data_IF_556613879578
#
_entry.id   IF_556613879578
#
_cell.length_a   1.000
_cell.length_b   1.000
_cell.length_c   1.000
_cell.angle_alpha   90.00
_cell.angle_beta   90.00
_cell.angle_gamma   90.00
#
_symmetry.space_group_name_H-M   'P 1'
#
loop_
_entity.id
_entity.type
_entity.pdbx_description
1 polymer ?
#
# COMPACT_ATOMS: atom_id res chain seq x y z
N UNK A 1 -25.59 21.37 14.14
CA UNK A 1 -24.12 21.75 14.44
C UNK A 1 -23.44 20.49 13.43
N UNK A 2 -22.59 21.01 12.51
CA UNK A 2 -21.52 20.16 11.86
C UNK A 2 -20.52 19.65 12.94
N UNK A 3 -20.34 18.16 12.30
CA UNK A 3 -19.45 18.13 13.56
C UNK A 3 -18.08 18.23 12.79
N UNK A 4 -16.94 19.22 14.04
CA UNK A 4 -16.01 19.64 13.22
C UNK A 4 -15.32 18.36 13.72
N UNK A 5 -14.43 17.68 12.86
CA UNK A 5 -13.63 16.55 12.78
C UNK A 5 -12.39 17.00 13.20
N UNK A 6 -11.28 17.03 14.56
CA UNK A 6 -10.35 17.72 14.73
C UNK A 6 -9.36 17.51 14.14
N UNK A 7 -8.87 18.53 13.63
CA UNK A 7 -7.60 18.21 12.46
C UNK A 7 -6.06 17.43 13.66
N UNK A 8 -6.53 17.44 14.75
CA UNK A 8 -5.59 16.39 15.35
C UNK A 8 -5.80 15.41 14.99
N UNK A 9 -7.14 14.95 15.07
CA UNK A 9 -6.95 13.36 14.61
C UNK A 9 -7.09 12.99 13.59
N UNK A 10 -7.21 13.61 12.23
CA UNK A 10 -6.48 13.46 10.88
C UNK A 10 -4.72 12.98 11.09
N UNK A 11 -4.02 14.03 11.41
CA UNK A 11 -3.01 14.06 11.60
C UNK A 11 -2.21 12.60 12.25
N UNK A 12 -2.69 12.60 13.28
CA UNK A 12 -2.68 11.23 14.07
C UNK A 12 -3.10 9.61 13.54
N UNK A 13 -3.87 9.70 12.12
CA UNK A 13 -4.23 9.20 11.66
C UNK A 13 -3.36 8.97 10.15
N UNK A 14 -2.59 9.85 10.02
CA UNK A 14 -2.16 10.06 8.65
C UNK A 14 -0.51 9.87 8.83
N UNK A 15 0.18 10.10 10.15
CA UNK A 15 1.82 10.47 10.67
C UNK A 15 2.26 9.04 10.75
N UNK A 16 1.30 8.04 11.03
CA UNK A 16 1.74 6.56 10.91
C UNK A 16 1.38 5.60 10.06
N UNK A 17 1.00 6.07 8.66
CA UNK A 17 0.35 5.27 7.62
C UNK A 17 1.03 4.70 6.89
N UNK A 18 1.26 3.62 6.45
CA UNK A 18 2.27 3.39 4.70
C UNK A 18 2.42 4.42 4.15
N UNK A 19 3.07 4.71 3.62
CA UNK A 19 3.20 6.13 2.55
C UNK A 19 2.24 5.95 1.26
N UNK A 20 2.18 4.94 0.76
CA UNK A 20 0.72 4.88 -0.27
C UNK A 20 -0.32 5.81 0.62
N UNK A 21 -0.23 5.16 1.36
CA UNK A 21 -2.16 5.88 2.57
C UNK A 21 -2.03 7.23 3.16
N UNK A 22 -0.65 7.55 3.57
CA UNK A 22 -0.51 8.36 4.33
C UNK A 22 -0.57 9.97 2.79
N UNK A 23 -0.48 9.45 1.19
CA UNK A 23 -0.77 9.93 0.61
C UNK A 23 -1.70 10.21 0.02
N UNK A 24 -2.88 9.55 0.40
CA UNK A 24 -4.48 9.54 0.22
C UNK A 24 -4.93 10.04 1.39
N UNK A 25 -4.32 10.35 2.15
CA UNK A 25 -5.19 10.93 3.67
C UNK A 25 -4.37 12.23 4.09
N UNK A 26 -3.10 12.46 3.30
CA UNK A 26 -2.41 14.25 3.26
C UNK A 26 -3.51 15.11 2.18
N UNK A 27 -3.33 13.88 0.66
CA UNK A 27 -4.14 14.48 -0.19
C UNK A 27 -6.14 15.10 0.53
N UNK A 28 -6.24 14.29 1.55
CA UNK A 28 -8.03 14.63 1.90
C UNK A 28 -7.68 15.44 3.25
N UNK A 29 -6.58 15.86 3.55
CA UNK A 29 -6.12 17.30 4.85
C UNK A 29 -5.98 18.24 3.69
N UNK A 30 -5.62 18.50 2.87
CA UNK A 30 -4.60 19.50 1.58
C UNK A 30 -5.77 20.13 1.58
N UNK A 31 -6.99 19.12 0.88
CA UNK A 31 -8.30 19.33 0.38
C UNK A 31 -9.21 19.86 1.27
N UNK A 32 -9.48 19.25 2.33
CA UNK A 32 -10.25 20.27 3.63
C UNK A 32 -9.51 21.23 4.30
N UNK A 33 -8.67 21.08 4.19
CA UNK A 33 -8.08 22.94 4.27
C UNK A 33 -7.67 23.94 3.25
N UNK A 34 -8.25 23.64 2.33
CA UNK A 34 -8.40 24.57 1.09
C UNK A 34 -9.82 25.51 1.56
N UNK A 35 -9.22 26.75 1.71
CA UNK A 35 -10.12 28.34 2.02
C UNK A 35 -11.23 28.17 0.43
N UNK A 36 -12.18 28.11 1.36
CA UNK A 36 -13.77 27.93 0.55
C UNK A 36 -13.90 28.90 -0.72
N UNK A 37 -13.66 28.69 -1.91
CA UNK A 37 -13.77 29.73 -3.12
C UNK A 37 -14.35 30.63 -2.33
N UNK A 38 -14.18 32.17 -2.74
CA UNK A 38 -15.18 33.01 -2.46
C UNK A 38 -16.15 33.07 -3.16
N UNK A 39 -17.33 32.38 -2.93
CA UNK A 39 -18.37 32.66 -4.44
C UNK A 39 -18.00 34.03 -4.92
N UNK A 40 -17.24 34.50 -5.70
CA UNK A 40 -17.04 36.10 -6.28
C UNK A 40 -17.82 35.36 -7.42
N UNK A 41 -18.58 36.59 -7.81
CA UNK A 41 -19.70 35.95 -9.20
C UNK A 41 -19.18 35.63 -10.37
N UNK A 42 -19.69 34.85 -11.26
CA UNK A 42 -19.34 34.04 -12.09
C UNK A 42 -19.13 35.10 -13.82
N UNK A 43 -18.30 35.93 -13.74
CA UNK A 43 -18.09 36.30 -15.32
C UNK A 43 -18.76 35.37 -16.38
N UNK A 44 -19.19 35.57 -17.48
CA UNK A 44 -19.21 34.64 -18.32
C UNK A 44 -18.35 34.46 -19.45
N UNK A 45 -18.07 33.28 -19.47
CA UNK A 45 -16.44 33.16 -20.51
C UNK A 45 -17.24 32.01 -22.13
N UNK A 46 -17.66 32.67 -22.96
CA UNK A 46 -18.16 32.35 -23.92
C UNK A 46 -17.27 30.54 -24.25
N UNK A 47 -18.30 29.34 -24.05
CA UNK A 47 -17.66 28.23 -24.71
C UNK A 47 -17.61 28.04 -26.24
N UNK A 48 -15.97 27.56 -26.38
CA UNK A 48 -15.37 27.61 -27.48
C UNK A 48 -15.98 25.76 -28.32
N UNK A 49 -16.22 25.28 -28.75
CA UNK A 49 -17.00 24.30 -29.19
C UNK A 49 -15.50 22.91 -29.20
N UNK A 50 -15.58 21.74 -28.22
CA UNK A 50 -14.66 21.03 -28.40
C UNK A 50 -14.98 19.72 -29.60
N UNK A 51 -13.58 19.54 -29.75
CA UNK A 51 -13.98 18.86 -30.98
C UNK A 51 -14.48 17.02 -30.40
N UNK A 52 -14.86 16.55 -30.85
CA UNK A 52 -15.25 15.15 -30.36
C UNK A 52 -13.89 14.17 -30.48
N UNK A 53 -13.84 13.28 -29.27
CA UNK A 53 -12.54 11.86 -29.33
C UNK A 53 -13.34 11.22 -30.53
N UNK A 54 -12.17 10.87 -31.40
CA UNK A 54 -11.77 10.02 -32.38
C UNK A 54 -11.84 8.32 -31.43
N UNK A 55 -12.43 7.76 -31.79
CA UNK A 55 -12.79 6.13 -31.01
C UNK A 55 -11.21 5.66 -32.23
N UNK A 56 -10.37 5.54 -31.48
CA UNK A 56 -9.41 4.53 -31.81
C UNK A 56 -10.42 3.10 -31.75
N UNK A 57 -10.40 2.28 -32.46
CA UNK A 57 -10.55 1.03 -32.95
C UNK A 57 -9.40 0.60 -33.01
N UNK A 58 -8.80 -0.39 -31.66
CA UNK A 58 -7.80 -1.43 -31.67
C UNK A 58 -8.16 -2.36 -32.59
N UNK A 59 -6.91 -3.13 -33.47
CA UNK A 59 -6.89 -3.86 -34.28
C UNK A 59 -7.42 -5.07 -33.34
N UNK A 60 -8.12 -5.83 -33.56
CA UNK A 60 -8.66 -7.22 -33.31
C UNK A 60 -7.49 -8.08 -32.95
N UNK A 61 -6.90 -8.31 -31.96
CA UNK A 61 -5.73 -9.23 -31.60
C UNK A 61 -6.14 -10.74 -31.72
N UNK A 62 -6.00 -11.53 -32.47
CA UNK A 62 -6.18 -12.81 -32.62
C UNK A 62 -5.84 -13.34 -31.73
N UNK A 63 -6.63 -14.11 -31.23
CA UNK A 63 -6.80 -15.36 -29.88
C UNK A 63 -5.90 -16.01 -30.69
N UNK A 64 -4.20 -16.50 -30.08
CA UNK A 64 -3.55 -17.22 -29.97
C UNK A 64 -3.73 -18.19 -29.14
N UNK A 65 -3.23 -19.48 -29.31
CA UNK A 65 -3.88 -20.74 -28.72
C UNK A 65 -3.18 -20.54 -27.27
N UNK A 66 -4.24 -21.07 -25.92
CA UNK A 66 -3.51 -21.52 -24.47
C UNK A 66 -2.88 -22.48 -24.40
N UNK A 67 -1.80 -21.85 -24.52
CA UNK A 67 -0.53 -23.23 -24.09
C UNK A 67 -1.01 -23.13 -22.68
N UNK A 68 0.05 -24.52 -22.25
CA UNK A 68 -0.26 -24.81 -20.40
C UNK A 68 0.13 -23.51 -20.22
N UNK A 69 -1.29 -23.48 -19.24
CA UNK A 69 -0.92 -22.21 -18.33
C UNK A 69 0.01 -22.65 -17.07
N UNK A 70 1.06 -22.01 -16.85
CA UNK A 70 1.78 -22.03 -15.59
C UNK A 70 1.31 -21.63 -14.41
N UNK A 71 0.02 -21.93 -14.06
CA UNK A 71 -0.34 -21.33 -12.88
C UNK A 71 -0.42 -22.10 -11.80
N UNK A 72 0.08 -21.81 -10.59
CA UNK A 72 0.50 -22.04 -9.17
C UNK A 72 -0.74 -23.10 -8.79
N UNK A 73 -1.21 -24.16 -8.54
CA UNK A 73 -1.96 -24.55 -7.50
C UNK A 73 -1.91 -24.15 -5.77
N UNK A 74 -2.31 -23.17 -5.37
CA UNK A 74 -2.33 -23.07 -4.45
C UNK A 74 -2.50 -24.28 -3.35
N UNK A 75 -1.42 -23.74 -2.02
CA UNK A 75 -1.80 -24.48 -0.82
C UNK A 75 -3.07 -24.64 -0.30
N UNK A 76 -3.45 -22.94 -0.16
CA UNK A 76 -5.33 -22.60 0.61
C UNK A 76 -5.52 -21.32 -0.68
N UNK A 77 -6.55 -21.89 -0.37
CA UNK A 77 -8.08 -20.55 -1.02
C UNK A 77 -8.18 -19.61 0.45
N UNK A 78 -7.92 -19.62 1.37
CA UNK A 78 -8.26 -19.27 2.70
C UNK A 78 -7.90 -17.37 2.51
N UNK A 79 -9.03 -16.45 2.16
CA UNK A 79 -8.23 -14.79 1.47
C UNK A 79 -7.07 -14.89 2.35
N UNK A 80 -6.78 -15.09 4.08
CA UNK A 80 -6.67 -14.23 5.12
C UNK A 80 -4.74 -14.69 5.05
N UNK A 81 -4.90 -16.17 4.56
CA UNK A 81 -3.23 -16.87 4.55
C UNK A 81 -2.68 -16.32 3.19
N UNK A 82 -3.87 -16.05 2.14
CA UNK A 82 -3.27 -15.53 0.65
C UNK A 82 -2.38 -14.23 0.81
N UNK A 83 -2.89 -13.14 1.99
CA UNK A 83 -2.88 -11.60 2.33
C UNK A 83 -0.95 -12.35 2.66
N UNK A 84 -1.29 -13.10 3.36
CA UNK A 84 0.09 -13.12 4.56
C UNK A 84 0.91 -13.85 4.01
N UNK A 85 1.05 -15.22 2.51
CA UNK A 85 1.88 -15.13 1.67
C UNK A 85 2.27 -14.09 0.79
N UNK A 86 1.61 -12.75 0.31
CA UNK A 86 2.03 -11.82 -0.05
C UNK A 86 2.70 -10.97 0.53
N UNK A 87 2.40 -10.52 1.79
CA UNK A 87 3.29 -10.41 2.81
C UNK A 87 4.59 -10.87 2.74
N UNK A 88 4.69 -12.42 3.11
CA UNK A 88 5.70 -13.12 3.24
C UNK A 88 6.25 -12.20 1.64
N UNK A 89 6.44 -12.95 0.45
CA UNK A 89 6.77 -12.68 -0.73
C UNK A 89 7.13 -11.09 -0.40
N UNK A 90 6.79 -10.38 -0.21
CA UNK A 90 6.98 -9.03 -0.01
C UNK A 90 8.39 -9.00 0.62
N UNK A 91 8.92 -9.47 1.52
CA UNK A 91 9.82 -9.85 2.89
C UNK A 91 11.21 -10.33 1.93
N UNK A 92 10.82 -11.71 1.43
CA UNK A 92 11.62 -12.68 1.18
C UNK A 92 11.60 -12.81 -0.57
N UNK A 93 10.49 -12.77 -1.54
CA UNK A 93 10.67 -12.82 -2.21
C UNK A 93 11.60 -11.92 -3.44
N UNK A 94 11.96 -12.28 -4.73
CA UNK A 94 12.61 -11.87 -5.69
C UNK A 94 13.14 -10.52 -5.71
N UNK A 95 13.92 -10.12 -6.30
CA UNK A 95 13.85 -8.31 -6.41
C UNK A 95 13.14 -8.10 -7.49
N UNK A 96 12.71 -7.18 -7.43
CA UNK A 96 11.27 -6.60 -8.58
C UNK A 96 11.92 -4.82 -8.62
N UNK A 97 11.16 -4.80 -10.22
CA UNK A 97 10.52 -2.96 -10.57
C UNK A 97 9.68 -3.05 -11.14
N UNK A 98 8.92 -1.81 -10.53
CA UNK A 98 7.98 -2.23 -10.62
C UNK A 98 6.77 -0.60 -11.27
N UNK A 99 6.23 -0.02 -12.35
CA UNK A 99 5.55 1.23 -12.13
C UNK A 99 4.72 1.27 -10.74
N UNK A 100 4.31 1.94 -10.41
CA UNK A 100 3.18 2.50 -9.21
C UNK A 100 2.48 3.52 -10.06
N UNK A 101 0.93 3.25 -10.08
CA UNK A 101 -0.31 4.72 -10.35
C UNK A 101 -1.24 4.28 -8.91
N UNK A 102 -1.28 5.30 -8.79
CA UNK A 102 -2.38 5.70 -7.73
C UNK A 102 -3.58 7.02 -8.05
N UNK A 103 -4.72 6.14 -8.10
CA UNK A 103 -5.34 7.41 -8.22
C UNK A 103 -6.50 7.25 -7.15
N UNK A 104 -6.84 8.32 -6.54
CA UNK A 104 -7.85 8.65 -5.64
C UNK A 104 -9.05 9.87 -5.83
N UNK A 105 -10.14 9.74 -5.43
CA UNK A 105 -11.03 10.10 -5.63
C UNK A 105 -11.81 10.47 -4.32
N UNK A 106 -11.45 11.87 -3.45
CA UNK A 106 -12.73 11.69 -2.52
C UNK A 106 -13.00 13.22 -2.31
N UNK A 107 -13.96 13.62 -2.12
CA UNK A 107 -14.91 14.70 -1.88
C UNK A 107 -15.12 15.59 -2.99
N UNK A 108 -15.09 15.26 -3.99
CA UNK A 108 -14.94 15.52 -5.50
C UNK A 108 -13.82 15.70 -6.04
N UNK A 109 -12.35 15.86 -5.33
CA UNK A 109 -10.74 16.08 -5.43
C UNK A 109 -10.34 14.63 -6.01
N UNK A 110 -9.53 15.06 -6.97
CA UNK A 110 -8.96 13.88 -7.69
C UNK A 110 -7.36 13.64 -7.55
N UNK A 111 -6.82 13.31 -6.73
CA UNK A 111 -5.43 12.79 -7.03
C UNK A 111 -4.69 12.18 -7.81
N UNK A 112 -3.69 12.10 -8.40
CA UNK A 112 -2.78 11.06 -9.03
C UNK A 112 -1.53 11.18 -8.34
N UNK A 113 -1.18 10.12 -8.10
CA UNK A 113 0.23 9.31 -7.55
C UNK A 113 0.99 8.39 -9.20
N UNK A 114 2.03 9.19 -9.62
CA UNK A 114 2.34 8.09 -10.20
C UNK A 114 4.24 7.52 -9.99
N UNK A 115 4.91 6.52 -10.03
CA UNK A 115 5.99 6.11 -9.64
C UNK A 115 6.84 5.06 -9.59
N UNK A 116 7.58 4.59 -9.37
CA UNK A 116 8.67 3.51 -9.46
C UNK A 116 9.04 3.39 -8.06
N UNK A 117 8.95 1.97 -7.92
CA UNK A 117 9.52 -0.01 -6.83
C UNK A 117 10.37 -0.09 -7.07
N UNK A 118 11.53 -0.15 -6.64
CA UNK A 118 12.69 -0.89 -6.50
C UNK A 118 12.91 -1.93 -5.68
N UNK A 119 13.08 -3.17 -5.61
CA UNK A 119 13.24 -3.52 -4.48
C UNK A 119 14.31 -5.03 -4.52
N UNK A 120 15.33 -4.83 -3.66
CA UNK A 120 16.51 -5.84 -3.80
C UNK A 120 16.14 -6.64 -2.75
N UNK A 121 16.45 -8.03 -2.91
CA UNK A 121 16.33 -9.13 -1.66
C UNK A 121 17.93 -8.82 -1.63
N UNK A 122 18.55 -9.08 -0.13
CA UNK A 122 19.72 -9.15 0.52
C UNK A 122 20.44 -10.74 0.40
N UNK A 123 21.14 -10.90 0.25
CA UNK A 123 21.97 -12.28 0.44
C UNK A 123 21.81 -12.88 1.77
N UNK A 124 22.43 -11.77 3.06
CA UNK A 124 22.40 -12.11 4.28
C UNK A 124 21.44 -11.81 4.98
N UNK A 125 20.19 -10.72 4.41
CA UNK A 125 19.41 -10.27 5.53
C UNK A 125 17.82 -10.38 4.70
N UNK A 126 17.07 -10.34 5.97
CA UNK A 126 15.76 -10.95 5.32
C UNK A 126 14.84 -9.01 5.78
N UNK A 127 15.97 -8.14 5.49
CA UNK A 127 15.90 -6.65 5.37
C UNK A 127 16.18 -6.07 4.01
N UNK A 128 15.56 -5.30 3.31
CA UNK A 128 15.52 -5.46 1.85
C UNK A 128 15.85 -4.07 1.24
N UNK A 129 16.92 -4.14 0.24
CA UNK A 129 16.88 -2.49 -0.29
C UNK A 129 15.81 -2.47 -1.09
N UNK A 130 15.74 -0.89 -0.68
CA UNK A 130 14.37 -0.33 -1.51
C UNK A 130 14.83 1.01 -2.10
N UNK A 131 13.70 1.28 -2.96
CA UNK A 131 13.81 2.82 -3.39
C UNK A 131 12.23 2.64 -3.82
N UNK A 132 11.87 3.90 -3.07
CA UNK A 132 10.01 4.52 -4.27
C UNK A 132 10.01 5.54 -4.92
N UNK A 133 10.00 6.05 -5.77
CA UNK A 133 10.15 7.13 -5.56
C UNK A 133 8.61 8.13 -6.24
N UNK A 134 7.89 8.73 -6.10
CA UNK A 134 6.95 9.14 -6.54
C UNK A 134 6.30 10.49 -6.68
N UNK A 135 5.78 11.19 -7.69
CA UNK A 135 5.20 12.18 -7.60
C UNK A 135 3.73 12.40 -7.65
N UNK A 136 2.99 12.86 -6.74
CA UNK A 136 1.46 13.46 -6.65
C UNK A 136 1.79 14.57 -6.65
N UNK A 137 -0.03 14.71 -7.27
CA UNK A 137 -0.58 15.56 -7.95
C UNK A 137 -2.23 15.74 -7.59
N UNK A 138 -2.09 17.35 -6.66
CA UNK A 138 -3.51 17.15 -6.08
C UNK A 138 -4.00 18.56 -6.39
N UNK A 139 -5.13 18.62 -7.97
CA UNK A 139 -5.38 19.73 -8.66
C UNK A 139 -4.18 20.31 -9.13
N UNK A 140 -3.53 22.03 -8.45
CA UNK A 140 -2.26 22.72 -8.94
C UNK A 140 -1.41 22.55 -8.38
N UNK A 141 -1.12 21.66 -7.27
CA UNK A 141 -0.21 21.35 -6.09
C UNK A 141 0.44 19.87 -6.41
N UNK A 142 1.72 20.05 -6.84
CA UNK A 142 2.21 18.48 -6.66
C UNK A 142 3.89 18.91 -6.22
N UNK A 143 3.94 17.52 -5.54
CA UNK A 143 5.14 17.28 -4.62
C UNK A 143 5.92 15.96 -4.83
N UNK A 144 6.98 15.54 -4.78
CA UNK A 144 7.75 14.49 -4.88
C UNK A 144 7.71 13.93 -3.42
N UNK A 145 7.55 12.13 -3.52
CA UNK A 145 7.48 11.30 -2.37
C UNK A 145 8.73 10.41 -2.63
N UNK A 146 9.70 10.42 -1.69
CA UNK A 146 10.51 9.37 -1.60
C UNK A 146 10.80 8.72 -0.42
N UNK A 147 10.71 7.15 -0.66
CA UNK A 147 11.08 6.56 0.67
C UNK A 147 12.29 5.35 -0.16
N UNK A 148 13.52 5.38 0.94
CA UNK A 148 14.90 4.84 0.36
C UNK A 148 15.00 4.03 1.24
N UNK A 149 15.82 2.47 1.35
CA UNK A 149 16.11 1.41 2.21
C UNK A 149 17.70 1.26 1.84
N UNK A 150 18.92 1.44 2.52
CA UNK A 150 20.12 0.45 2.09
C UNK A 150 19.89 -0.97 3.06
N UNK A 151 18.90 -1.65 3.36
CA UNK A 151 19.06 -2.48 4.11
C UNK A 151 18.69 -2.40 5.73
N UNK A 152 19.92 -1.04 5.89
CA UNK A 152 19.99 -0.94 7.51
C UNK A 152 19.51 0.09 7.93
N UNK A 153 19.11 0.97 7.64
CA UNK A 153 18.17 1.99 7.93
C UNK A 153 17.16 2.71 6.31
N UNK A 154 15.54 2.82 6.87
CA UNK A 154 14.99 3.61 5.47
C UNK A 154 14.58 4.92 6.38
N UNK A 155 14.79 5.73 4.99
CA UNK A 155 14.38 7.13 5.08
C UNK A 155 12.91 7.37 4.43
N UNK A 156 12.46 7.87 4.80
CA UNK A 156 10.94 8.85 3.94
C UNK A 156 10.79 10.16 4.00
N UNK A 157 11.03 10.62 3.11
CA UNK A 157 10.13 12.19 2.35
C UNK A 157 9.45 12.64 1.80
N UNK A 158 7.78 12.63 2.42
CA UNK A 158 6.87 12.90 1.78
C UNK A 158 6.40 14.02 1.60
N UNK A 159 7.48 15.85 1.62
CA UNK A 159 7.44 16.58 1.36
C UNK A 159 8.39 17.78 1.80
N UNK A 160 8.51 18.49 0.90
CA UNK A 160 9.97 19.24 1.30
C UNK A 160 9.88 20.45 2.36
N UNK A 161 8.38 20.35 2.97
CA UNK A 161 8.93 21.30 4.13
C UNK A 161 8.47 20.00 5.48
N UNK A 162 8.55 19.05 5.56
CA UNK A 162 8.55 17.99 6.83
C UNK A 162 10.02 17.84 7.00
N UNK A 163 10.46 17.80 7.83
CA UNK A 163 11.44 16.98 8.43
C UNK A 163 11.71 15.20 7.59
N UNK A 164 12.39 14.72 7.05
CA UNK A 164 12.56 13.18 7.19
C UNK A 164 12.45 12.60 7.68
N UNK A 165 11.76 11.24 7.80
CA UNK A 165 11.87 10.49 8.66
C UNK A 165 12.59 9.44 8.16
N UNK A 166 13.07 8.74 9.87
CA UNK A 166 14.12 7.21 9.58
C UNK A 166 13.53 6.24 10.40
N UNK A 167 13.90 5.11 10.34
CA UNK A 167 13.91 4.02 10.55
C UNK A 167 14.64 3.14 10.70
N UNK A 168 15.60 2.24 12.12
CA UNK A 168 16.69 2.12 11.70
C UNK A 168 16.22 0.29 11.78
N UNK A 169 16.72 0.12 10.81
CA UNK A 169 15.84 -1.64 10.24
C UNK A 169 16.71 -2.61 11.18
N UNK A 170 18.29 -1.97 11.36
CA UNK A 170 19.08 -3.20 12.18
C UNK A 170 18.54 -3.14 13.49
N UNK A 171 17.70 -2.20 14.07
CA UNK A 171 17.26 -2.49 15.49
C UNK A 171 15.88 -3.23 15.28
N UNK A 172 15.19 -3.04 14.26
CA UNK A 172 13.92 -4.42 14.11
C UNK A 172 14.29 -5.91 13.98
N UNK A 173 15.38 -5.44 13.34
CA UNK A 173 16.14 -6.66 13.10
C UNK A 173 16.40 -7.73 13.93
N UNK A 174 17.35 -6.66 14.94
CA UNK A 174 18.04 -7.44 16.65
C UNK A 174 16.67 -7.91 17.18
N UNK A 175 15.52 -7.10 17.24
CA UNK A 175 14.43 -7.45 18.28
C UNK A 175 13.83 -8.60 18.10
N UNK A 176 14.25 -9.48 16.61
CA UNK A 176 13.71 -10.88 16.32
C UNK A 176 14.92 -11.92 16.80
N UNK A 177 14.47 -12.82 17.82
CA UNK A 177 15.22 -13.98 17.96
C UNK A 177 15.90 -14.33 16.38
N UNK A 178 17.61 -14.54 16.54
CA UNK A 178 18.11 -15.10 15.15
C UNK A 178 17.36 -16.02 14.87
N UNK A 179 16.72 -17.08 15.94
CA UNK A 179 16.55 -18.82 14.99
C UNK A 179 15.21 -18.09 14.29
N UNK A 180 14.84 -17.01 14.42
CA UNK A 180 13.52 -16.77 13.75
C UNK A 180 13.51 -15.61 12.18
N UNK A 181 15.49 -15.41 11.61
CA UNK A 181 15.45 -14.36 11.06
C UNK A 181 15.38 -14.95 9.74
N UNK A 182 15.65 -16.35 9.40
CA UNK A 182 16.34 -16.58 7.77
C UNK A 182 14.94 -18.06 7.76
N UNK A 183 14.56 -18.00 6.75
CA UNK A 183 13.02 -18.19 6.27
C UNK A 183 12.35 -18.70 7.58
N UNK A 184 11.61 -18.03 8.42
CA UNK A 184 10.68 -18.78 9.19
C UNK A 184 9.22 -18.95 8.09
N UNK A 185 8.69 -19.91 8.82
CA UNK A 185 7.13 -19.92 8.43
C UNK A 185 6.12 -19.08 9.60
N UNK A 186 6.37 -18.67 10.05
CA UNK A 186 5.71 -17.71 11.13
C UNK A 186 5.03 -16.89 10.36
N UNK A 187 3.91 -16.26 10.15
CA UNK A 187 3.30 -14.92 9.81
C UNK A 187 3.60 -13.50 10.70
N UNK A 188 4.03 -13.90 11.99
CA UNK A 188 3.98 -12.77 12.54
C UNK A 188 5.76 -11.96 12.72
N UNK A 189 6.47 -13.24 12.07
CA UNK A 189 7.76 -12.28 11.75
C UNK A 189 7.58 -12.06 10.64
N UNK A 190 6.83 -12.26 9.46
CA UNK A 190 6.66 -11.88 8.42
C UNK A 190 5.78 -9.92 8.21
N UNK A 191 5.14 -10.05 9.17
CA UNK A 191 4.45 -9.19 9.67
C UNK A 191 5.18 -7.81 10.07
N UNK A 192 6.23 -8.31 11.18
CA UNK A 192 7.42 -7.36 11.78
C UNK A 192 8.49 -7.29 10.95
N UNK A 193 9.00 -7.63 9.68
CA UNK A 193 9.87 -7.52 9.06
C UNK A 193 9.24 -6.57 7.77
N UNK A 194 7.90 -6.30 7.41
CA UNK A 194 7.45 -5.60 6.27
C UNK A 194 7.34 -4.48 6.77
N UNK A 195 8.15 -3.63 6.35
CA UNK A 195 8.86 -2.29 6.37
C UNK A 195 9.17 -1.13 4.95
N UNK A 196 8.09 -0.30 4.83
CA UNK A 196 8.37 0.37 3.98
C UNK A 196 7.49 -0.34 2.55
N UNK A 197 7.42 0.40 1.74
CA UNK A 197 6.80 0.10 0.12
C UNK A 197 5.69 -0.63 0.31
N UNK A 198 5.46 -1.42 -0.64
CA UNK A 198 4.89 -2.53 -0.94
C UNK A 198 4.38 -3.87 0.57
N UNK A 199 5.62 -3.94 1.18
CA UNK A 199 5.29 -4.96 2.32
C UNK A 199 4.60 -4.16 3.16
N UNK A 200 4.63 -2.93 3.73
CA UNK A 200 3.66 -2.30 4.88
C UNK A 200 2.66 -2.44 4.25
N UNK A 201 2.18 -1.89 2.86
CA UNK A 201 1.25 -1.38 2.55
C UNK A 201 0.71 -2.58 2.74
N UNK A 202 0.85 -4.31 2.41
CA UNK A 202 0.25 -5.48 2.54
C UNK A 202 0.15 -5.91 4.20
N UNK A 203 0.95 -5.52 5.14
CA UNK A 203 1.17 -5.28 6.37
C UNK A 203 -0.36 -4.67 6.58
N UNK A 204 -0.62 -3.10 6.36
CA UNK A 204 -1.50 -2.56 6.67
C UNK A 204 -3.06 -3.16 6.35
N UNK A 205 -3.16 -3.56 5.07
CA UNK A 205 -4.13 -4.26 4.62
C UNK A 205 -4.55 -5.59 5.16
N UNK A 206 -3.32 -6.16 5.59
CA UNK A 206 -4.11 -7.73 6.39
C UNK A 206 -4.73 -7.00 7.68
N UNK A 207 -3.91 -6.06 8.30
CA UNK A 207 -4.53 -6.14 9.82
C UNK A 207 -5.81 -4.96 9.59
N UNK A 208 -6.49 -4.45 9.02
CA UNK A 208 -6.86 -3.36 8.40
C UNK A 208 -8.92 -4.13 8.12
N UNK A 209 -8.40 -5.12 7.34
CA UNK A 209 -9.79 -5.80 6.44
C UNK A 209 -9.60 -7.43 7.29
N UNK A 210 -11.07 -7.94 7.09
CA UNK A 210 -11.23 -9.31 7.39
C UNK A 210 -10.98 -9.65 6.05
N UNK A 211 -10.19 -10.30 5.58
CA UNK A 211 -10.45 -10.80 4.13
C UNK A 211 -11.61 -12.14 4.16
N UNK A 212 -12.88 -12.13 3.41
CA UNK A 212 -13.61 -13.29 3.52
C UNK A 212 -14.16 -13.60 2.39
N UNK A 213 -13.38 -13.16 1.09
CA UNK A 213 -13.75 -13.75 -0.25
C UNK A 213 -12.66 -14.15 -0.98
N UNK A 214 -12.05 -15.16 -1.46
CA UNK A 214 -11.25 -15.26 -2.50
C UNK A 214 -11.72 -15.78 -3.79
N UNK A 215 -11.52 -15.31 -5.02
CA UNK A 215 -11.88 -15.53 -6.13
C UNK A 215 -10.50 -16.11 -7.18
N UNK A 216 -10.80 -17.23 -7.99
CA UNK A 216 -9.59 -17.07 -8.95
C UNK A 216 -10.47 -15.99 -10.58
N UNK A 217 -9.41 -15.45 -11.08
CA UNK A 217 -10.17 -14.88 -12.07
C UNK A 217 -8.44 -14.90 -13.21
N UNK A 218 -8.82 -13.83 -14.16
CA UNK A 218 -7.36 -13.21 -15.25
C UNK A 218 -8.01 -11.68 -15.45
N UNK A 219 -6.77 -11.26 -15.70
CA UNK A 219 -6.47 -9.22 -15.63
C UNK A 219 -5.60 -9.56 -17.12
N UNK A 220 -6.29 -9.19 -17.96
CA UNK A 220 -5.09 -9.01 -18.80
C UNK A 220 -3.99 -10.29 -19.54
N UNK A 221 -5.27 -11.71 -19.36
CA UNK A 221 -4.22 -12.71 -19.41
C UNK A 221 -3.83 -13.77 -18.49
N UNK A 222 -3.14 -13.25 -17.26
CA UNK A 222 -2.53 -13.48 -16.75
C UNK A 222 -3.63 -14.35 -15.34
N UNK A 223 -3.51 -15.12 -14.77
CA UNK A 223 -4.12 -15.47 -13.85
C UNK A 223 -4.06 -15.13 -12.24
N UNK A 224 -5.15 -14.49 -11.58
CA UNK A 224 -5.17 -14.04 -10.57
C UNK A 224 -6.17 -14.41 -9.33
N UNK A 225 -5.96 -14.03 -8.10
CA UNK A 225 -6.53 -14.29 -6.72
C UNK A 225 -7.11 -12.73 -6.75
N UNK A 226 -8.76 -12.66 -6.70
CA UNK A 226 -9.14 -11.46 -6.50
C UNK A 226 -9.89 -11.76 -4.87
N UNK A 227 -9.36 -10.88 -4.11
CA UNK A 227 -9.90 -10.88 -2.98
C UNK A 227 -10.42 -9.74 -2.55
N UNK A 228 -11.35 -9.95 -1.33
CA UNK A 228 -12.51 -9.41 -0.88
C UNK A 228 -12.48 -9.30 0.66
N UNK A 229 -12.21 -7.86 1.19
CA UNK A 229 -12.07 -7.47 2.51
C UNK A 229 -13.06 -6.17 3.40
N UNK A 230 -13.90 -6.38 4.15
CA UNK A 230 -14.29 -5.80 4.65
C UNK A 230 -13.49 -5.04 6.19
N UNK A 231 -13.53 -3.59 6.36
CA UNK A 231 -12.94 -2.97 8.00
C UNK A 231 -13.61 -3.75 8.80
N UNK A 232 -12.05 -4.72 9.70
CA UNK A 232 -12.32 -5.48 10.49
C UNK A 232 -12.94 -4.54 11.40
N UNK A 233 -13.85 -4.98 12.53
CA UNK A 233 -14.51 -4.97 13.97
C UNK A 233 -13.65 -5.58 14.90
N UNK A 234 -12.79 -5.99 14.69
CA UNK A 234 -12.27 -7.12 15.80
C UNK A 234 -10.51 -7.46 16.11
N UNK A 235 -10.27 -7.64 16.80
CA UNK A 235 -9.02 -7.73 16.62
C UNK A 235 -8.31 -8.54 15.65
N UNK A 236 -6.58 -8.23 14.97
CA UNK A 236 -6.24 -9.38 13.53
C UNK A 236 -5.60 -10.71 14.95
N UNK A 237 -6.01 -11.90 14.28
CA UNK A 237 -5.57 -13.05 14.82
C UNK A 237 -4.10 -13.23 14.52
N UNK A 238 -3.37 -13.01 14.10
CA UNK A 238 -1.79 -12.72 14.08
C UNK A 238 -1.83 -11.35 14.21
N UNK A 239 -0.91 -10.95 14.73
CA UNK A 239 0.20 -9.50 14.51
C UNK A 239 0.80 -9.69 14.96
N UNK A 240 2.19 -8.75 14.66
CA UNK A 240 3.25 -8.54 14.96
C UNK A 240 3.65 -8.25 16.27
N UNK A 241 2.84 -7.13 16.73
CA UNK A 241 2.53 -6.50 17.89
C UNK A 241 3.48 -5.40 18.11
N UNK A 242 4.10 -4.81 16.84
CA UNK A 242 4.50 -3.94 17.18
C UNK A 242 3.44 -2.24 16.83
N UNK A 243 3.68 -1.42 17.59
CA UNK A 243 2.80 -0.14 17.66
C UNK A 243 2.20 0.61 16.28
N UNK A 244 2.57 0.30 15.08
CA UNK A 244 2.07 0.54 13.79
C UNK A 244 1.28 -0.60 13.24
N UNK A 245 0.71 -1.81 14.30
CA UNK A 245 0.09 -3.09 13.77
C UNK A 245 -1.39 -2.38 14.69
N UNK A 246 -0.97 -1.56 16.07
CA UNK A 246 -2.15 -1.14 16.96
C UNK A 246 -2.56 0.47 15.65
N UNK A 247 -1.88 0.84 15.29
CA UNK A 247 -2.02 2.46 14.09
C UNK A 247 -2.98 1.76 13.19
N UNK A 248 -2.43 0.32 12.61
CA UNK A 248 -2.98 -0.33 11.28
C UNK A 248 -4.29 -0.09 11.80
N UNK A 249 -4.80 -0.90 12.56
CA UNK A 249 -6.20 -1.69 13.24
C UNK A 249 -7.24 -0.68 13.86
N UNK A 250 -6.20 0.58 14.48
CA UNK A 250 -7.01 1.55 14.80
C UNK A 250 -7.28 2.42 14.21
N UNK A 251 -8.91 2.56 13.84
CA UNK A 251 -9.38 3.59 12.55
C UNK A 251 -10.49 4.39 13.04
N UNK A 252 -10.83 4.40 14.88
CA UNK A 252 -11.71 5.12 15.30
C UNK A 252 -12.93 4.58 15.26
N UNK A 253 -14.11 4.94 15.43
CA UNK A 253 -15.29 4.83 15.11
C UNK A 253 -15.91 4.93 13.54
N UNK A 254 -16.59 4.30 12.93
CA UNK A 254 -16.53 3.91 11.48
C UNK A 254 -16.70 5.60 11.12
N UNK A 255 -16.29 6.58 10.61
CA UNK A 255 -16.28 7.74 9.91
C UNK A 255 -16.73 7.77 8.91
N UNK A 256 -18.01 7.89 8.26
CA UNK A 256 -18.28 7.82 6.93
C UNK A 256 -17.76 7.94 5.59
N UNK A 257 -16.15 8.84 5.78
CA UNK A 257 -15.33 8.62 4.63
C UNK A 257 -14.43 7.81 4.84
N UNK A 258 -14.04 6.92 5.40
CA UNK A 258 -13.31 5.55 5.15
C UNK A 258 -13.82 4.46 4.86
N UNK A 259 -12.44 4.26 4.10
CA UNK A 259 -13.08 3.12 3.11
C UNK A 259 -13.25 2.02 3.94
N UNK A 260 -14.82 1.38 3.83
CA UNK A 260 -15.15 0.33 4.43
C UNK A 260 -15.53 -1.39 3.51
N UNK A 261 -14.73 -0.90 2.22
CA UNK A 261 -14.34 -2.56 1.87
C UNK A 261 -13.15 -2.46 1.01
N UNK A 262 -12.37 -3.15 0.86
CA UNK A 262 -11.11 -3.59 0.39
C UNK A 262 -10.78 -4.70 -1.15
N UNK A 263 -10.47 -4.06 -2.28
CA UNK A 263 -10.56 -5.81 -2.99
C UNK A 263 -8.87 -5.64 -3.07
N UNK A 264 -8.34 -6.77 -3.40
CA UNK A 264 -6.95 -7.34 -3.32
C UNK A 264 -6.58 -7.98 -4.54
N UNK A 265 -6.14 -7.69 -5.72
CA UNK A 265 -5.63 -8.30 -6.62
C UNK A 265 -4.59 -8.66 -6.62
N UNK A 266 -4.49 -10.52 -6.69
CA UNK A 266 -2.48 -11.22 -6.47
C UNK A 266 -2.07 -11.68 -7.45
N UNK A 267 -1.23 -12.08 -8.14
CA UNK A 267 -0.29 -13.01 -9.18
C UNK A 267 -1.01 -14.29 -8.56
N UNK A 268 -0.99 -15.22 -9.85
CA UNK A 268 -0.80 -16.48 -9.25
C UNK A 268 0.41 -17.52 -10.57
N UNK A 269 0.91 -16.09 -11.15
CA UNK A 269 1.97 -16.43 -11.84
C UNK A 269 3.09 -17.44 -10.75
N UNK A 270 3.69 -18.57 -11.70
CA UNK A 270 4.93 -19.14 -10.89
C UNK A 270 6.01 -18.34 -10.31
N UNK A 271 6.31 -17.81 -11.75
CA UNK A 271 7.70 -16.66 -11.14
C UNK A 271 7.30 -15.91 -10.31
N UNK A 272 6.27 -14.95 -10.16
CA UNK A 272 6.16 -14.26 -9.14
C UNK A 272 4.63 -14.47 -8.44
N UNK A 273 4.04 -15.47 -7.68
CA UNK A 273 3.05 -15.80 -6.75
C UNK A 273 2.83 -14.72 -6.18
N UNK A 274 1.58 -14.48 -5.44
CA UNK A 274 1.25 -13.46 -4.40
C UNK A 274 1.56 -11.86 -4.87
N UNK A 275 2.00 -11.47 -5.92
CA UNK A 275 2.23 -10.61 -5.94
C UNK A 275 1.12 -9.05 -6.55
N UNK A 276 1.42 -8.21 -5.74
CA UNK A 276 -0.33 -7.10 -5.78
C UNK A 276 -0.39 -6.13 -7.22
N UNK A 277 -0.91 -6.93 -7.53
CA UNK A 277 -1.41 -5.80 -8.89
C UNK A 277 -2.08 -4.47 -8.78
N UNK A 278 -3.00 -4.67 -8.23
CA UNK A 278 -4.42 -4.07 -7.90
C UNK A 278 -4.64 -3.69 -6.35
N UNK A 279 -4.76 -2.88 -5.92
CA UNK A 279 -5.44 -2.47 -4.50
C UNK A 279 -6.33 -1.04 -4.99
N UNK A 280 -8.04 -1.57 -4.36
CA UNK A 280 -8.88 -0.56 -4.44
C UNK A 280 -9.43 -0.40 -3.35
N UNK A 281 -9.50 0.28 -2.73
CA UNK A 281 -10.90 1.17 -1.76
C UNK A 281 -11.83 1.22 -2.05
N UNK A 282 -13.05 0.75 -1.13
CA UNK A 282 -14.86 1.25 -1.25
C UNK A 282 -15.05 1.91 -0.40
N UNK A 283 -16.17 2.93 -0.29
CA UNK A 283 -16.79 3.45 0.71
C UNK A 283 -18.15 2.91 -0.10
N UNK A 284 -18.46 2.45 1.16
CA UNK A 284 -20.36 2.59 1.06
C UNK A 284 -21.38 3.65 0.70
N UNK A 285 -22.08 4.22 -0.41
CA UNK A 285 -22.54 5.17 -0.65
C UNK A 285 -23.72 5.07 0.13
N UNK A 286 -23.78 6.46 0.84
CA UNK A 286 -25.54 7.11 1.54
C UNK A 286 -25.97 6.93 0.21
N UNK A 287 -25.88 7.43 -1.28
CA UNK A 287 -27.39 7.31 -1.87
C UNK A 287 -27.66 5.92 -2.16
N UNK A 288 -28.11 5.35 -1.65
CA UNK A 288 -29.47 4.08 -2.16
C UNK A 288 -30.25 4.24 -3.40
N UNK A 289 -30.22 5.44 -3.78
CA UNK A 289 -31.47 5.44 -4.67
C UNK A 289 -31.46 5.25 -5.98
N UNK A 290 -30.01 5.66 -6.31
CA UNK A 290 -29.89 5.19 -7.77
C UNK A 290 -28.44 4.34 -8.59
N UNK A 291 -27.80 3.70 -7.75
CA UNK A 291 -26.65 3.39 -8.06
C UNK A 291 -26.90 1.85 -7.92
N UNK A 292 -26.41 1.00 -9.23
CA UNK A 292 -26.18 -0.68 -9.35
C UNK A 292 -24.97 -1.32 -8.48
N UNK A 293 -24.39 -0.32 -7.85
CA UNK A 293 -23.71 -0.66 -6.63
C UNK A 293 -23.62 0.19 -5.37
N UNK A 294 -23.85 -0.95 -3.90
CA UNK A 294 -23.66 0.13 -2.46
C UNK A 294 -22.77 0.35 -2.39
N UNK A 295 -21.16 0.64 -3.23
CA UNK A 295 -20.10 0.35 -3.31
C UNK A 295 -19.58 1.83 -4.15
N UNK A 296 -18.73 2.67 -3.64
CA UNK A 296 -17.78 3.79 -4.19
C UNK A 296 -16.14 3.57 -4.23
N UNK A 297 -15.91 3.69 -5.92
CA UNK A 297 -14.44 4.00 -5.51
C UNK A 297 -13.75 4.51 -5.16
N UNK A 298 -13.09 4.87 -4.16
CA UNK A 298 -11.94 5.90 -3.36
C UNK A 298 -10.98 5.80 -3.73
N UNK A 299 -10.01 4.91 -4.15
CA UNK A 299 -8.84 4.57 -4.19
C UNK A 299 -8.25 3.70 -5.28
N UNK A 300 -7.63 3.65 -5.87
CA UNK A 300 -6.47 2.31 -6.50
C UNK A 300 -5.51 2.47 -7.40
N UNK A 301 -4.63 1.71 -6.29
CA UNK A 301 -3.24 1.55 -6.83
C UNK A 301 -3.03 0.41 -7.78
N UNK A 302 -2.22 0.65 -8.67
CA UNK A 302 -1.70 -0.40 -9.34
C UNK A 302 -0.06 -0.06 -9.54
N UNK A 303 0.02 -1.51 -9.85
CA UNK A 303 1.37 -2.17 -9.70
C UNK A 303 1.67 -2.45 -11.59
N UNK A 304 2.34 -1.86 -12.13
CA UNK A 304 2.11 -2.22 -13.18
C UNK A 304 3.19 -2.41 -13.73
N UNK A 305 3.62 -3.71 -15.03
CA UNK A 305 4.82 -4.13 -15.30
C UNK A 305 5.74 -5.11 -14.18
N UNK A 306 5.17 -5.50 -13.25
CA UNK A 306 6.37 -5.84 -12.66
C UNK A 306 7.41 -6.92 -13.16
N UNK A 307 8.67 -6.51 -13.12
CA UNK A 307 9.87 -7.57 -13.65
C UNK A 307 10.97 -7.96 -12.37
N UNK A 308 10.84 -9.23 -12.64
CA UNK A 308 11.92 -10.41 -11.30
C UNK A 308 13.42 -10.24 -12.24
N UNK A 309 13.96 -10.76 -11.33
CA UNK A 309 15.81 -11.36 -11.67
C UNK A 309 16.41 -10.24 -12.00
N UNK A 310 16.03 -8.77 -11.36
CA UNK A 310 16.88 -7.40 -12.15
C UNK A 310 18.01 -7.37 -11.29
N UNK A 311 18.87 -7.24 -11.24
CA UNK A 311 20.59 -6.74 -10.76
C UNK A 311 20.24 -5.31 -10.23
N UNK A 312 20.31 -4.47 -9.50
CA UNK A 312 20.25 -3.33 -9.31
C UNK A 312 22.12 -3.19 -8.62
N UNK A 313 22.04 -1.28 -9.46
CA UNK A 313 23.77 -1.26 -8.60
C UNK A 313 23.27 -0.33 -7.85
N UNK A 314 24.33 -0.40 -6.90
CA UNK A 314 23.92 0.65 -5.13
C UNK A 314 23.48 1.59 -5.29
N UNK A 315 23.73 2.57 -6.61
CA UNK A 315 23.23 3.73 -6.75
C UNK A 315 21.93 3.99 -7.18
N UNK A 316 21.24 2.58 -7.20
CA UNK A 316 19.79 2.47 -6.99
C UNK A 316 19.39 2.97 -6.30
N UNK A 317 19.99 2.54 -4.71
CA UNK A 317 19.45 2.89 -3.37
C UNK A 317 20.25 3.95 -2.47
N UNK A 318 20.92 4.78 -3.14
CA UNK A 318 21.39 6.34 -2.47
C UNK A 318 20.83 6.81 -2.01
N UNK A 319 20.84 7.08 -0.54
CA UNK A 319 20.29 8.76 -0.11
C UNK A 319 20.28 10.00 -0.89
N UNK A 320 19.59 10.08 -0.21
CA UNK A 320 19.31 11.90 -0.71
C UNK A 320 20.15 12.61 0.05
N UNK A 321 21.30 12.76 -0.58
CA UNK A 321 22.42 13.87 0.04
C UNK A 321 22.39 15.05 0.59
N UNK A 322 21.34 15.63 0.87
CA UNK A 322 20.77 16.53 1.44
C UNK A 322 22.01 16.74 3.13
N UNK A 323 22.06 18.02 3.68
CA UNK A 323 22.54 17.77 5.45
C UNK A 323 21.14 18.28 5.71
N UNK A 324 20.43 17.61 6.27
CA UNK A 324 19.31 17.70 6.95
C UNK A 324 19.04 18.14 8.73
N UNK A 325 19.03 19.51 9.38
CA UNK A 325 19.22 19.55 10.69
C UNK A 325 18.16 18.70 11.71
N UNK A 326 17.28 18.30 11.03
CA UNK A 326 15.76 17.69 12.14
C UNK A 326 15.68 16.09 11.05
N UNK A 327 16.03 15.53 11.99
CA UNK A 327 15.12 13.68 11.46
C UNK A 327 14.49 13.33 12.22
N UNK A 328 13.32 13.20 12.10
CA UNK A 328 12.13 12.55 12.89
C UNK A 328 12.23 10.69 12.77
N UNK A 329 12.93 10.22 14.12
CA UNK A 329 12.92 8.72 14.54
C UNK A 329 11.63 8.19 14.29
N UNK A 330 11.16 7.13 13.64
CA UNK A 330 10.33 6.42 13.94
C UNK A 330 10.24 4.82 14.17
N UNK A 331 11.85 4.53 14.27
CA UNK A 331 12.08 3.38 14.84
C UNK A 331 11.39 2.42 15.45
N UNK A 332 10.78 3.39 17.28
CA UNK A 332 10.07 2.71 18.23
C UNK A 332 8.46 2.23 17.61
N UNK A 333 7.52 2.74 16.54
CA UNK A 333 6.76 2.23 15.94
C UNK A 333 6.71 0.86 15.23
N UNK A 334 7.91 0.41 14.72
CA UNK A 334 7.80 -0.77 13.91
C UNK A 334 8.89 -2.13 15.27
N UNK A 335 9.23 -1.51 16.46
CA UNK A 335 9.57 -2.23 17.68
C UNK A 335 8.37 -2.95 18.25
N UNK A 336 8.54 -4.56 18.50
CA UNK A 336 7.58 -5.42 19.17
C UNK A 336 7.60 -4.72 20.39
N UNK A 337 5.91 -4.63 21.11
CA UNK A 337 6.32 -4.38 22.70
C UNK A 337 6.34 -5.12 23.96
N UNK A 338 6.66 -6.81 22.84
CA UNK A 338 7.21 -7.56 24.18
C UNK A 338 8.02 -8.51 22.90
N UNK A 339 8.91 -8.72 23.70
CA UNK A 339 10.09 -9.55 22.81
C UNK A 339 9.18 -11.33 22.50
N UNK A 340 9.07 -11.21 21.40
CA UNK A 340 9.14 -12.83 20.90
C UNK A 340 9.31 -13.89 21.70
N UNK A 341 8.98 -14.73 22.29
CA UNK A 341 9.66 -16.15 22.93
C UNK A 341 10.33 -16.96 22.18
N UNK A 342 11.14 -17.95 22.47
CA UNK A 342 11.44 -18.34 21.47
C UNK A 342 10.99 -19.75 21.74
N UNK A 343 9.97 -19.85 22.47
CA UNK A 343 9.05 -21.26 22.77
C UNK A 343 8.67 -21.75 21.17
N UNK A 344 8.68 -22.75 21.45
CA UNK A 344 8.64 -23.78 20.31
C UNK A 344 6.81 -23.55 20.42
N UNK A 345 5.67 -23.03 19.23
CA UNK A 345 4.51 -23.16 19.53
C UNK A 345 4.02 -24.89 19.62
N UNK A 346 3.70 -25.23 20.63
CA UNK A 346 2.84 -26.27 21.09
C UNK A 346 1.30 -26.23 19.97
N UNK A 347 1.86 -27.03 18.87
CA UNK A 347 0.80 -27.15 18.29
C UNK A 347 -0.60 -28.14 19.13
N UNK A 348 -1.38 -27.56 19.88
CA UNK A 348 -2.84 -27.86 19.97
C UNK A 348 -3.32 -29.23 19.30
N UNK A 349 -3.27 -30.93 19.62
CA UNK A 349 -3.93 -31.67 18.58
C UNK A 349 -5.23 -31.35 18.62
#
# INVERSE_FOLDING_TARGET
MEPRISVASIFKAVASLPVLIAASLLVIWMLWNRPKPSMASADTISQAPSPAPKQNQMPDVSSAPSGPSDAITPVTTDPNQLVLAAVRQAVWGPSIYCRVQQTTNVLGQRALLIGELRSEALSSSPMRRLRYTARVAVGETAFDLLQVSDGRMMWTRSSPNAPPKRIILDQVLQSIPSSMQYPDTRPEIHLLLAVGGQAELLRGLYHRYNWYKAVSGKIAGADVWQLVGRLRTEPTRIAGNAPIDNMNSDIGSPSKNLPTEARLTLSRSTKLPYFPFIVEYFQRSSNTTSSKSPFELMSRIEFKDPTTEIQFSDKDFERFSETVEEIKDETQDYLPMFRLSSEPFRTSR
#
